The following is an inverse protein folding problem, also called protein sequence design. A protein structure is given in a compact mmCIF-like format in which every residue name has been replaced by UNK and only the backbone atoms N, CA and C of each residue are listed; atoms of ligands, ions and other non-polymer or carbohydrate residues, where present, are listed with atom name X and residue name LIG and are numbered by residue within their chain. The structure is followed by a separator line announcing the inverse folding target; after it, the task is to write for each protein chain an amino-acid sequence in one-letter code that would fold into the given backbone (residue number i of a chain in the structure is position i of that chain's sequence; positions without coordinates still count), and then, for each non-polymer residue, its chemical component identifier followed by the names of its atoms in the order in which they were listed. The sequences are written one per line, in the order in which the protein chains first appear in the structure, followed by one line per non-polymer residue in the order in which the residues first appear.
data_IF_668358006524
#
_entry.id   IF_668358006524
#
_cell.length_a   1.000
_cell.length_b   1.000
_cell.length_c   1.000
_cell.angle_alpha   90.00
_cell.angle_beta   90.00
_cell.angle_gamma   90.00
#
_symmetry.space_group_name_H-M   'P 1'
#
loop_
_entity.id
_entity.type
_entity.pdbx_description
1 polymer ?
#
# COMPACT_ATOMS: atom_id res chain seq x y z
N UNK A 1 -10.32 -8.71 8.61
CA UNK A 1 -8.88 -8.13 9.07
C UNK A 1 -9.53 -6.64 9.44
N UNK A 2 -9.60 -5.72 10.62
CA UNK A 2 -9.14 -4.40 10.67
C UNK A 2 -8.98 -3.75 9.66
N UNK A 3 -9.20 -2.46 8.93
CA UNK A 3 -9.33 -1.55 7.65
C UNK A 3 -7.68 -0.62 8.74
N UNK A 4 -7.45 -0.72 9.82
CA UNK A 4 -7.02 0.03 10.81
C UNK A 4 -5.33 -0.94 10.42
N UNK A 5 -5.54 -2.24 10.52
CA UNK A 5 -3.83 -3.37 9.82
C UNK A 5 -3.75 -2.90 8.93
N UNK A 6 -4.79 -3.16 8.00
CA UNK A 6 -4.47 -2.95 6.18
C UNK A 6 -3.51 -1.37 6.26
N UNK A 7 -4.16 -0.27 6.38
CA UNK A 7 -3.30 1.12 6.88
C UNK A 7 -2.05 1.03 7.29
N UNK A 8 -1.99 0.19 8.69
CA UNK A 8 -0.59 0.12 9.34
C UNK A 8 0.40 -0.34 8.93
N UNK A 9 0.15 -1.79 7.93
CA UNK A 9 0.92 -2.28 6.73
C UNK A 9 1.53 -1.63 5.44
N UNK A 10 0.90 -0.83 5.37
CA UNK A 10 0.89 0.12 3.92
C UNK A 10 2.06 1.45 4.51
N UNK A 11 1.60 1.97 5.28
CA UNK A 11 2.55 3.20 6.05
C UNK A 11 3.69 2.57 6.96
N UNK A 12 3.60 1.23 7.09
CA UNK A 12 4.97 0.96 7.66
C UNK A 12 6.12 0.04 6.23
N UNK A 13 5.25 -0.15 5.44
CA UNK A 13 5.94 -0.71 4.05
C UNK A 13 6.37 0.55 3.16
N UNK A 14 5.64 1.79 3.21
CA UNK A 14 6.75 2.82 2.81
C UNK A 14 7.50 3.62 3.16
N UNK A 15 7.37 3.41 5.18
CA UNK A 15 8.34 4.14 5.23
C UNK A 15 9.77 2.97 5.61
N UNK A 16 9.61 1.55 5.49
CA UNK A 16 10.66 0.64 5.28
C UNK A 16 11.61 0.84 3.89
N UNK A 17 10.73 1.21 2.84
CA UNK A 17 11.33 1.50 1.16
C UNK A 17 11.81 2.75 1.36
N UNK A 18 10.89 3.59 1.81
CA UNK A 18 11.64 5.42 1.54
C UNK A 18 12.31 5.85 2.75
N UNK A 19 12.66 5.80 3.68
CA UNK A 19 13.07 5.80 4.96
C UNK A 19 12.77 7.05 5.80
N UNK A 20 11.51 7.06 5.21
CA UNK A 20 10.59 8.03 5.92
C UNK A 20 10.37 8.16 7.12
N UNK A 21 9.95 8.83 8.35
CA UNK A 21 9.36 8.40 9.35
C UNK A 21 8.06 8.47 9.16
N UNK A 22 7.14 7.32 10.05
CA UNK A 22 5.61 7.66 10.14
C UNK A 22 4.77 8.73 10.14
N UNK A 23 5.20 9.42 10.90
CA UNK A 23 4.39 10.86 11.22
C UNK A 23 4.34 11.59 9.73
N UNK A 24 5.68 11.38 8.98
CA UNK A 24 5.28 12.45 7.64
C UNK A 24 4.28 11.36 6.70
N UNK A 25 4.14 9.83 6.44
CA UNK A 25 3.67 9.46 5.68
C UNK A 25 2.36 9.50 6.07
N UNK A 26 1.81 9.68 7.06
CA UNK A 26 0.66 9.59 8.07
C UNK A 26 -0.45 10.74 7.80
N UNK A 27 1.08 11.71 7.57
CA UNK A 27 0.42 13.40 7.86
C UNK A 27 -0.55 13.84 6.10
N UNK A 28 0.24 12.97 5.37
CA UNK A 28 0.01 13.19 3.60
C UNK A 28 -1.46 12.54 3.56
N UNK A 29 -1.66 13.46 2.14
CA UNK A 29 -3.03 12.89 2.23
C UNK A 29 -3.10 12.06 0.55
N UNK A 30 -1.75 12.33 -0.22
CA UNK A 30 -1.51 11.38 -1.16
C UNK A 30 0.36 11.27 -0.78
N UNK A 31 0.59 9.95 -1.39
CA UNK A 31 2.29 9.78 -1.12
C UNK A 31 2.76 9.52 -2.37
N UNK A 32 3.74 10.73 -2.87
CA UNK A 32 4.07 10.40 -4.20
C UNK A 32 5.51 9.46 -3.75
N UNK A 33 5.63 8.67 -4.88
CA UNK A 33 7.04 7.79 -5.22
C UNK A 33 7.53 7.79 -6.37
N UNK A 34 9.09 7.64 -6.36
CA UNK A 34 9.66 7.56 -7.49
C UNK A 34 8.93 5.67 -7.85
N UNK A 35 9.77 6.00 -9.28
CA UNK A 35 9.57 4.60 -9.98
C UNK A 35 9.88 3.09 -9.21
N UNK A 36 11.43 3.41 -8.76
CA UNK A 36 11.76 2.38 -8.00
C UNK A 36 11.31 2.22 -6.57
N UNK A 37 10.99 3.39 -5.72
CA UNK A 37 10.05 2.81 -4.35
C UNK A 37 8.48 2.73 -4.96
N UNK A 38 8.04 2.93 -5.45
CA UNK A 38 6.96 2.47 -6.33
C UNK A 38 6.53 0.70 -5.98
N UNK A 39 7.78 0.40 -7.20
CA UNK A 39 7.85 -1.24 -7.28
C UNK A 39 7.68 -1.70 -6.13
N UNK A 40 8.91 -1.49 -5.43
CA UNK A 40 9.25 -2.22 -3.90
C UNK A 40 7.77 -1.72 -3.10
N UNK A 41 7.44 -1.28 -2.45
CA UNK A 41 6.13 -1.04 -2.10
C UNK A 41 5.09 -1.86 -2.51
N UNK A 42 4.58 -1.87 -3.76
CA UNK A 42 3.62 -2.75 -4.29
C UNK A 42 4.04 -4.40 -4.18
N UNK A 43 5.33 -4.72 -4.49
CA UNK A 43 6.10 -6.14 -5.10
C UNK A 43 5.77 -6.54 -3.05
N UNK A 44 5.99 -5.50 -1.93
CA UNK A 44 6.16 -6.69 -0.64
C UNK A 44 5.06 -6.14 -0.21
N UNK A 45 3.61 -5.42 -0.95
CA UNK A 45 2.54 -5.19 -0.04
C UNK A 45 1.60 -6.40 -1.10
N UNK A 46 1.91 -6.90 -1.84
CA UNK A 46 1.47 -8.00 -3.08
C UNK A 46 1.75 -9.29 -2.32
N UNK A 47 3.23 -9.48 -1.65
CA UNK A 47 3.69 -10.73 -1.38
C UNK A 47 3.38 -10.55 0.47
N UNK A 48 3.20 -9.40 1.45
CA UNK A 48 2.54 -9.37 2.27
C UNK A 48 1.34 -10.33 2.42
N UNK A 49 0.38 -9.57 1.43
CA UNK A 49 -1.31 -10.50 1.66
C UNK A 49 -1.84 -11.37 0.36
N UNK A 50 -0.57 -11.79 -0.27
CA UNK A 50 -0.65 -12.81 -0.92
C UNK A 50 -2.01 -12.57 -2.05
N UNK A 51 -1.68 -11.29 -2.63
CA UNK A 51 -2.77 -10.53 -3.56
C UNK A 51 -2.04 -10.62 -4.66
N UNK A 52 -2.97 -10.03 -6.06
CA UNK A 52 -2.61 -8.91 -6.98
C UNK A 52 -2.97 -7.80 -7.03
N UNK A 53 -2.68 -6.66 -6.86
CA UNK A 53 -3.21 -5.49 -7.06
C UNK A 53 -3.21 -4.48 -8.18
N UNK A 54 -1.95 -5.41 -9.30
CA UNK A 54 -2.10 -4.50 -10.69
C UNK A 54 -1.03 -2.90 -10.44
N UNK A 55 -0.86 -2.42 -9.59
CA UNK A 55 -0.34 -1.13 -9.34
C UNK A 55 1.09 -1.01 -9.78
N UNK A 56 1.92 -1.91 -9.79
CA UNK A 56 3.29 -2.79 -10.62
C UNK A 56 3.92 -2.07 -11.97
N UNK A 57 2.05 -2.22 -12.79
CA UNK A 57 1.68 -1.80 -14.39
C UNK A 57 1.18 0.04 -14.68
N UNK A 58 0.99 0.39 -13.18
CA UNK A 58 0.06 1.71 -12.93
C UNK A 58 0.69 2.47 -13.75
N UNK A 59 0.76 3.82 -14.39
CA UNK A 59 1.80 4.82 -14.66
C UNK A 59 1.58 6.11 -13.42
N UNK A 60 0.44 5.93 -12.69
CA UNK A 60 0.46 7.05 -11.45
C UNK A 60 1.44 6.56 -10.56
N UNK A 61 1.81 7.77 -9.75
CA UNK A 61 3.37 7.25 -8.58
C UNK A 61 2.63 8.02 -7.38
N UNK A 62 1.54 8.62 -7.28
CA UNK A 62 1.01 9.16 -6.50
C UNK A 62 0.00 8.39 -5.97
N UNK A 63 -0.27 7.85 -4.33
CA UNK A 63 -1.45 7.57 -3.83
C UNK A 63 -1.64 7.49 -2.32
N UNK A 64 -3.45 7.84 -2.53
CA UNK A 64 -3.81 7.93 -1.02
C UNK A 64 -3.76 6.61 -0.35
N UNK A 65 -3.35 7.09 1.03
CA UNK A 65 -3.08 5.81 1.91
C UNK A 65 -4.55 4.97 2.06
N UNK A 66 -5.79 5.80 2.70
CA UNK A 66 -6.69 5.31 2.51
C UNK A 66 -7.24 4.46 1.96
N UNK A 67 -7.68 5.49 0.53
CA UNK A 67 -7.83 4.58 -0.43
C UNK A 67 -7.33 3.29 -1.08
N UNK A 68 -5.68 3.14 -0.65
CA UNK A 68 -5.27 2.30 -1.03
C UNK A 68 -5.90 1.38 0.11
N UNK A 69 -5.92 1.56 1.51
CA UNK A 69 -6.25 0.98 2.49
C UNK A 69 -7.69 -0.45 2.07
N UNK A 70 -8.65 0.41 1.82
CA UNK A 70 -9.73 0.92 1.28
C UNK A 70 -9.93 -0.77 -0.20
N UNK A 71 -9.05 -0.10 -0.85
CA UNK A 71 -8.55 -1.51 -1.81
C UNK A 71 -7.85 -2.74 -1.76
N UNK A 72 -7.33 -2.56 -1.02
CA UNK A 72 -6.36 -3.71 -0.33
C UNK A 72 -7.54 -4.69 0.26
N UNK A 73 -8.34 -3.77 1.23
CA UNK A 73 -9.32 -4.99 1.96
C UNK A 73 -10.95 -5.16 1.70
N UNK A 74 -11.10 -4.86 0.44
CA UNK A 74 -11.80 -5.13 -0.82
C UNK A 74 -11.57 -6.25 -1.46
N UNK A 75 -9.63 -6.59 -1.83
CA UNK A 75 -9.31 -7.45 -2.27
C UNK A 75 -9.60 -8.80 -1.65
N UNK A 76 -8.96 -8.55 -0.48
CA UNK A 76 -8.51 -9.87 0.71
C UNK A 76 -9.56 -10.46 0.66
N UNK A 77 -10.83 -9.44 1.05
CA UNK A 77 -12.65 -10.04 1.01
C UNK A 77 -12.93 -11.00 -0.33
N UNK A 78 -12.38 -10.40 -1.83
CA UNK A 78 -12.57 -10.92 -2.65
C UNK A 78 -11.98 -12.10 -2.92
N UNK A 79 -10.57 -12.55 -2.23
CA UNK A 79 -9.97 -13.52 -2.75
C UNK A 79 -10.22 -14.69 -1.25
N UNK A 80 -11.10 -14.75 -0.17
CA UNK A 80 -11.63 -15.14 1.11
C UNK A 80 -12.83 -16.08 -0.50
N UNK A 81 -12.49 -16.84 -1.44
CA UNK A 81 -13.45 -17.62 -1.56
C UNK A 81 -13.68 -19.20 -0.38
N UNK A 82 -14.93 -18.93 0.17
CA UNK A 82 -15.67 -20.22 0.87
C UNK A 82 -15.52 -21.29 0.34
#
# INVERSE_FOLDING_TARGET
MTSTFIRQLIVHTICNVTGEEPKTIVALDEVELNTRDWEQVFSRLEATLDIHTGMLSSTSRSISIDALADSLDTKLVGDIIL
#
